data_IF_664736581210
#
_entry.id   IF_664736581210
#
_cell.length_a   1.000
_cell.length_b   1.000
_cell.length_c   1.000
_cell.angle_alpha   90.00
_cell.angle_beta   90.00
_cell.angle_gamma   90.00
#
_symmetry.space_group_name_H-M   'P 1'
#
loop_
_entity.id
_entity.type
_entity.pdbx_description
1 polymer ?
#
# COMPACT_ATOMS: atom_id res chain seq x y z
N UNK A 1 24.82 14.79 15.57
CA UNK A 1 24.04 15.12 14.23
C UNK A 1 23.53 13.41 14.58
N UNK A 2 22.44 13.09 15.50
CA UNK A 2 21.21 13.29 15.96
C UNK A 2 20.12 14.37 14.91
N UNK A 3 20.45 14.15 13.37
CA UNK A 3 19.30 14.68 12.93
C UNK A 3 18.39 13.40 11.91
N UNK A 4 18.95 12.36 12.47
CA UNK A 4 17.56 11.48 11.06
C UNK A 4 16.55 10.48 12.62
N UNK A 5 17.27 10.82 13.30
CA UNK A 5 15.80 10.55 14.97
C UNK A 5 14.65 11.34 15.38
N UNK A 6 14.81 12.54 14.79
CA UNK A 6 14.04 13.35 14.85
C UNK A 6 13.26 13.93 14.06
N UNK A 7 12.97 13.10 12.56
CA UNK A 7 12.12 13.91 11.49
C UNK A 7 11.14 14.45 12.73
N UNK A 8 10.96 15.77 13.02
CA UNK A 8 9.86 16.53 13.63
C UNK A 8 9.25 17.81 12.13
N UNK A 9 8.22 17.23 11.96
CA UNK A 9 7.23 17.97 11.06
C UNK A 9 7.08 19.32 12.06
N UNK A 10 7.29 20.87 11.28
CA UNK A 10 6.80 21.85 11.30
C UNK A 10 5.40 22.42 11.69
N UNK A 11 5.47 22.94 12.86
CA UNK A 11 3.78 23.14 13.76
C UNK A 11 2.48 23.76 12.15
N UNK A 12 3.50 24.81 11.33
CA UNK A 12 2.68 25.38 10.32
C UNK A 12 2.07 23.80 8.94
N UNK A 13 3.22 23.15 8.87
CA UNK A 13 3.11 22.13 7.77
C UNK A 13 2.30 21.20 8.78
N UNK A 14 1.83 20.68 9.80
CA UNK A 14 0.83 19.99 10.42
C UNK A 14 -0.58 20.63 10.44
N UNK A 15 -0.22 21.96 10.67
CA UNK A 15 -1.66 22.27 10.57
C UNK A 15 -2.19 22.11 9.49
N UNK A 16 -1.53 22.69 8.12
CA UNK A 16 -1.99 22.92 6.74
C UNK A 16 -2.21 21.17 6.50
N UNK A 17 -1.58 20.18 6.90
CA UNK A 17 -2.00 19.01 6.40
C UNK A 17 -3.31 18.23 7.52
N UNK A 18 -3.47 18.90 8.52
CA UNK A 18 -4.75 18.60 9.71
C UNK A 18 -5.78 19.25 8.45
N UNK A 19 -5.21 20.41 8.42
CA UNK A 19 -6.59 21.39 7.58
C UNK A 19 -7.43 20.60 6.55
N UNK A 20 -6.76 19.12 5.68
CA UNK A 20 -7.28 18.75 4.64
C UNK A 20 -7.67 17.93 5.46
N UNK A 21 -8.12 16.93 6.42
CA UNK A 21 -8.83 15.62 7.10
C UNK A 21 -9.78 16.16 7.90
N UNK A 22 -10.76 15.04 8.31
CA UNK A 22 -11.38 14.64 8.93
C UNK A 22 -11.17 15.12 10.19
N UNK A 23 -12.03 15.97 11.33
CA UNK A 23 -11.65 16.19 12.67
C UNK A 23 -11.83 15.23 13.20
N UNK A 24 -11.75 13.61 13.23
CA UNK A 24 -11.11 12.74 14.01
C UNK A 24 -9.88 12.31 14.08
N UNK A 25 -9.69 12.57 12.64
CA UNK A 25 -8.14 12.60 11.90
C UNK A 25 -7.16 13.12 12.71
N UNK A 26 -7.76 14.02 13.21
CA UNK A 26 -6.35 15.03 14.06
C UNK A 26 -5.89 14.45 15.15
N UNK A 27 -6.54 13.50 15.53
CA UNK A 27 -5.75 13.08 16.96
C UNK A 27 -4.24 12.41 16.70
N UNK A 28 -4.05 11.93 15.41
CA UNK A 28 -2.61 11.41 15.03
C UNK A 28 -2.41 11.54 13.57
N UNK A 29 -0.90 12.12 13.58
CA UNK A 29 -0.06 11.98 12.27
C UNK A 29 -0.49 11.10 11.47
N UNK A 30 -0.67 9.63 11.81
CA UNK A 30 -0.78 8.21 11.10
C UNK A 30 -1.41 7.52 11.62
N UNK A 31 -2.83 6.68 11.72
CA UNK A 31 -3.47 5.58 12.47
C UNK A 31 -3.11 4.37 12.17
N UNK A 32 -2.25 3.84 11.15
CA UNK A 32 -1.39 2.90 10.35
C UNK A 32 -0.63 2.18 11.64
N UNK A 33 -0.02 2.23 12.25
CA UNK A 33 0.47 1.22 13.34
C UNK A 33 -0.18 1.06 14.10
N UNK A 34 -1.76 1.79 14.68
CA UNK A 34 -2.44 0.95 15.83
C UNK A 34 -3.65 0.41 15.27
N UNK A 35 -3.71 0.42 13.87
CA UNK A 35 -4.95 -0.48 13.25
C UNK A 35 -4.71 -0.77 12.23
N UNK A 36 -3.53 -0.94 11.72
CA UNK A 36 -3.23 -1.69 10.01
C UNK A 36 -2.10 -2.32 10.46
N UNK A 37 -2.33 -3.70 10.00
CA UNK A 37 -1.03 -4.87 9.22
C UNK A 37 -0.75 -5.05 7.81
N UNK A 38 0.40 -4.98 7.62
CA UNK A 38 0.74 -5.19 6.31
C UNK A 38 1.63 -6.36 5.97
N UNK A 39 1.43 -7.52 5.13
CA UNK A 39 1.71 -8.90 4.79
C UNK A 39 2.70 -8.51 3.34
N UNK A 40 4.04 -8.53 3.48
CA UNK A 40 4.79 -8.71 2.17
C UNK A 40 5.24 -10.00 1.64
N UNK A 41 5.08 -10.55 0.20
CA UNK A 41 5.66 -11.55 -0.21
C UNK A 41 6.87 -12.37 0.38
N UNK A 42 7.70 -11.26 0.73
CA UNK A 42 8.95 -11.36 1.17
C UNK A 42 9.00 -12.31 3.13
N UNK A 43 7.58 -12.08 3.23
CA UNK A 43 7.39 -12.38 4.53
C UNK A 43 7.36 -11.51 5.29
N UNK A 44 8.28 -10.25 5.61
CA UNK A 44 8.31 -8.66 6.14
C UNK A 44 6.45 -8.10 6.52
N UNK A 45 6.41 -8.13 7.83
CA UNK A 45 4.95 -7.42 8.08
C UNK A 45 5.52 -6.13 8.38
N UNK A 46 5.04 -5.22 8.24
CA UNK A 46 4.98 -3.78 8.90
C UNK A 46 3.62 -2.99 9.28
N UNK A 47 3.54 -1.60 9.57
CA UNK A 47 2.24 -1.00 9.76
C UNK A 47 1.43 -0.65 8.23
N UNK A 48 2.06 -0.73 7.38
CA UNK A 48 1.83 -0.23 5.87
C UNK A 48 3.09 -0.44 4.88
N UNK A 49 2.26 -0.38 3.21
CA UNK A 49 3.21 -1.06 2.38
C UNK A 49 4.35 0.05 2.35
N UNK A 50 4.08 1.97 2.28
CA UNK A 50 5.54 2.89 2.57
C UNK A 50 6.73 2.84 3.65
N UNK A 51 6.19 1.66 5.31
CA UNK A 51 7.17 1.53 5.98
C UNK A 51 8.01 0.44 5.80
N UNK A 52 9.22 0.66 5.37
CA UNK A 52 10.05 -0.72 5.45
C UNK A 52 10.99 -1.19 6.18
N UNK A 53 11.19 -0.21 6.98
CA UNK A 53 12.28 0.55 7.53
C UNK A 53 12.02 -0.14 9.06
N UNK A 54 11.56 0.34 9.62
CA UNK A 54 10.55 -0.37 10.94
C UNK A 54 9.79 -1.32 10.48
N UNK A 55 10.05 -2.73 10.74
CA UNK A 55 9.45 -3.94 10.01
C UNK A 55 8.30 -4.10 11.75
N UNK A 56 7.38 -4.74 12.04
CA UNK A 56 6.77 -5.77 12.99
C UNK A 56 7.02 -6.51 13.10
N UNK A 57 7.41 -7.47 12.35
CA UNK A 57 8.05 -8.61 11.88
C UNK A 57 8.20 -9.55 11.12
N UNK A 58 8.72 -10.90 11.05
CA UNK A 58 8.49 -11.34 10.04
C UNK A 58 7.82 -12.91 10.08
N UNK A 59 7.35 -13.47 8.94
CA UNK A 59 6.77 -14.30 8.53
C UNK A 59 7.39 -15.78 8.36
N UNK A 60 7.82 -16.79 8.16
CA UNK A 60 6.93 -17.10 9.24
C UNK A 60 7.31 -17.70 10.83
N UNK A 61 8.44 -16.82 10.72
CA UNK A 61 9.29 -16.95 11.99
C UNK A 61 8.55 -16.69 13.60
N UNK A 62 7.48 -15.53 13.10
CA UNK A 62 6.43 -15.12 14.42
C UNK A 62 5.14 -15.19 14.27
N UNK A 63 4.69 -15.66 14.91
CA UNK A 63 2.80 -15.59 14.84
C UNK A 63 2.62 -14.25 15.02
N UNK A 64 1.17 -13.79 14.26
CA UNK A 64 0.78 -12.76 13.80
C UNK A 64 0.60 -11.74 15.54
N UNK A 65 0.07 -12.74 15.90
CA UNK A 65 -0.21 -11.88 17.24
C UNK A 65 1.13 -11.42 17.93
N UNK A 66 1.97 -11.91 18.01
CA UNK A 66 3.10 -11.95 18.14
C UNK A 66 4.27 -10.48 17.32
N UNK A 67 3.68 -10.27 16.42
CA UNK A 67 3.94 -8.82 15.78
C UNK A 67 3.79 -8.25 15.57
N UNK A 68 2.40 -8.41 15.55
CA UNK A 68 1.32 -6.88 16.52
C UNK A 68 1.72 -6.58 18.11
N UNK A 69 1.88 -7.51 18.24
CA UNK A 69 2.05 -6.58 19.71
C UNK A 69 3.83 -6.98 20.46
N UNK A 70 4.56 -6.79 19.01
CA UNK A 70 6.11 -6.68 19.31
C UNK A 70 6.58 -5.10 19.48
N UNK A 71 7.96 -5.67 20.36
CA UNK A 71 8.27 -4.26 20.45
C UNK A 71 8.90 -3.29 19.42
N UNK A 72 8.87 -3.66 17.94
CA UNK A 72 9.15 -2.55 17.06
C UNK A 72 8.22 -1.93 16.64
N UNK A 73 6.45 -3.10 16.64
CA UNK A 73 5.19 -2.37 16.83
C UNK A 73 4.55 -1.42 17.61
N UNK A 74 5.20 -1.54 19.24
CA UNK A 74 5.49 -0.61 20.46
C UNK A 74 6.09 0.65 19.96
N UNK A 75 6.96 0.55 19.42
CA UNK A 75 8.47 1.82 19.32
C UNK A 75 7.61 2.85 17.95
N UNK A 76 6.88 1.83 16.80
CA UNK A 76 6.64 2.90 15.99
C UNK A 76 5.21 3.44 16.28
N UNK A 77 4.44 2.84 17.15
CA UNK A 77 2.99 3.46 18.03
C UNK A 77 3.66 4.25 18.83
N UNK A 78 4.59 4.60 19.36
CA UNK A 78 4.90 4.90 20.29
C UNK A 78 5.87 6.64 19.72
N UNK A 79 6.07 6.74 18.30
CA UNK A 79 6.91 7.78 17.53
C UNK A 79 5.67 8.63 17.13
N UNK A 80 4.68 7.85 16.73
CA UNK A 80 3.72 8.45 15.75
C UNK A 80 2.73 9.12 17.04
N UNK A 81 2.57 8.78 17.99
CA UNK A 81 2.55 9.59 19.70
C UNK A 81 3.07 11.14 19.92
N UNK A 82 4.34 10.92 19.20
CA UNK A 82 4.99 12.17 19.54
C UNK A 82 5.14 12.82 18.75
N UNK A 83 4.68 12.67 17.40
CA UNK A 83 4.06 13.55 16.40
C UNK A 83 4.99 13.44 15.33
N UNK A 84 6.17 12.63 15.23
CA UNK A 84 7.10 12.14 14.63
C UNK A 84 7.01 11.33 13.24
N UNK A 85 7.66 11.23 12.31
CA UNK A 85 7.67 10.43 11.29
C UNK A 85 9.15 9.46 11.18
N UNK A 86 9.66 9.41 12.44
CA UNK A 86 10.55 8.60 12.62
C UNK A 86 10.30 7.23 12.61
N UNK A 87 10.88 6.01 12.37
CA UNK A 87 10.75 4.76 12.36
C UNK A 87 10.54 4.49 11.33
N UNK A 88 11.14 4.91 9.95
CA UNK A 88 10.66 4.31 8.89
C UNK A 88 9.39 5.67 7.64
N UNK A 89 8.83 6.28 8.45
CA UNK A 89 7.92 6.80 7.82
C UNK A 89 8.20 8.52 6.81
N UNK A 90 10.11 8.17 6.26
CA UNK A 90 9.95 9.17 5.49
C UNK A 90 9.80 9.81 4.46
N UNK A 91 9.13 8.67 3.55
CA UNK A 91 8.27 8.58 2.47
C UNK A 91 7.01 9.85 2.57
N UNK A 92 6.48 9.81 3.80
CA UNK A 92 5.27 10.53 3.99
C UNK A 92 6.16 12.35 4.74
N UNK A 93 7.17 12.10 5.54
CA UNK A 93 7.89 13.45 5.51
C UNK A 93 8.01 14.00 4.37
N UNK A 94 8.86 13.43 2.89
CA UNK A 94 9.12 14.26 1.76
C UNK A 94 7.76 14.85 1.12
N UNK A 95 6.53 13.99 1.43
CA UNK A 95 5.35 14.37 0.69
C UNK A 95 4.52 15.65 1.70
N UNK A 96 5.09 15.63 2.75
CA UNK A 96 4.42 17.12 3.79
C UNK A 96 5.64 18.23 3.50
N UNK A 97 6.85 17.65 3.28
CA UNK A 97 7.65 19.15 2.98
C UNK A 97 7.30 19.55 1.55
N UNK A 98 6.85 18.69 0.71
CA UNK A 98 6.60 19.23 -1.07
C UNK A 98 5.35 20.15 -0.31
N UNK A 99 4.70 20.42 0.58
CA UNK A 99 3.18 20.69 0.53
C UNK A 99 1.88 19.95 0.37
N UNK A 100 1.99 18.37 -0.30
CA UNK A 100 1.19 17.80 -0.98
C UNK A 100 0.35 17.07 -0.24
N UNK A 101 -0.46 17.62 0.45
CA UNK A 101 -1.33 17.01 1.88
C UNK A 101 -2.49 16.35 1.50
N UNK A 102 -2.81 16.30 0.30
CA UNK A 102 -3.68 15.31 -0.18
C UNK A 102 -3.42 13.87 -0.82
N UNK A 103 -1.78 13.94 -1.15
CA UNK A 103 -1.35 12.94 -1.54
C UNK A 103 -0.56 12.06 -0.15
N UNK A 104 -0.68 12.69 0.62
CA UNK A 104 0.11 11.45 1.89
C UNK A 104 -0.63 10.61 2.08
N UNK A 105 0.22 9.51 1.76
CA UNK A 105 -0.03 8.27 2.20
C UNK A 105 -0.65 7.95 3.68
N UNK A 106 -0.35 8.23 5.10
CA UNK A 106 -0.91 8.36 6.14
C UNK A 106 -2.29 8.72 5.78
N UNK A 107 -2.78 9.89 4.65
CA UNK A 107 -4.59 9.81 4.82
C UNK A 107 -5.17 8.27 4.43
N UNK A 108 -4.55 7.71 3.91
CA UNK A 108 -5.24 6.41 3.58
C UNK A 108 -5.96 5.45 4.81
N UNK A 109 -5.53 5.85 5.98
CA UNK A 109 -5.29 5.35 7.22
C UNK A 109 -6.82 6.22 8.11
N UNK A 110 -6.77 7.23 7.74
CA UNK A 110 -7.72 8.30 8.81
C UNK A 110 -9.38 7.80 8.49
N UNK A 111 -9.66 7.13 7.43
CA UNK A 111 -10.86 6.03 7.76
C UNK A 111 -10.99 5.27 9.15
N UNK A 112 -9.98 4.85 9.25
CA UNK A 112 -10.08 4.22 10.98
C UNK A 112 -10.08 5.19 12.26
N UNK A 113 -10.19 6.49 12.04
CA UNK A 113 -10.36 7.17 13.08
C UNK A 113 -11.91 7.46 12.97
N UNK A 114 -12.52 7.68 11.84
CA UNK A 114 -13.96 7.81 11.67
C UNK A 114 -14.63 6.40 11.43
N UNK A 115 -13.66 5.31 11.79
CA UNK A 115 -14.51 4.46 11.96
C UNK A 115 -15.36 4.29 13.18
N UNK A 116 -16.47 3.66 13.49
CA UNK A 116 -17.23 3.68 14.97
C UNK A 116 -16.70 2.77 15.79
N UNK A 117 -15.82 2.59 17.07
CA UNK A 117 -15.10 2.17 17.94
C UNK A 117 -16.35 0.86 18.16
N UNK A 118 -16.22 -0.85 17.23
CA UNK A 118 -17.00 -1.95 17.42
C UNK A 118 -16.72 -1.97 19.28
N UNK A 119 -18.57 -1.56 19.37
CA UNK A 119 -18.52 -1.41 20.92
C UNK A 119 -18.15 -2.53 21.34
N UNK A 120 -16.89 -2.97 22.18
CA UNK A 120 -16.81 -4.10 22.85
C UNK A 120 -17.35 -3.78 23.98
N UNK A 121 -18.68 -4.19 24.69
CA UNK A 121 -19.30 -4.37 25.45
C UNK A 121 -18.30 -4.83 27.12
N UNK A 122 -17.95 -3.91 27.69
CA UNK A 122 -17.37 -3.98 28.79
C UNK A 122 -17.09 -5.14 29.29
N UNK A 123 -18.76 -6.46 28.98
CA UNK A 123 -19.19 -7.69 29.79
C UNK A 123 -18.09 -8.86 28.76
N UNK A 124 -17.62 -8.51 27.34
CA UNK A 124 -17.08 -9.24 26.32
C UNK A 124 -15.53 -9.50 26.73
N UNK A 125 -14.97 -8.45 27.35
CA UNK A 125 -13.73 -7.24 27.66
C UNK A 125 -13.18 -8.98 29.08
N UNK A 126 -14.33 -9.43 29.90
CA UNK A 126 -14.20 -10.20 31.08
C UNK A 126 -13.82 -11.22 30.80
N UNK A 127 -14.25 -12.12 29.27
CA UNK A 127 -14.08 -13.30 29.28
C UNK A 127 -12.78 -13.77 28.33
N UNK A 128 -11.80 -12.60 28.14
CA UNK A 128 -10.37 -13.23 27.63
C UNK A 128 -9.37 -12.67 27.98
N UNK A 129 -9.51 -12.42 29.49
CA UNK A 129 -8.30 -12.79 30.48
C UNK A 129 -7.79 -14.23 30.43
N UNK A 130 -7.20 -14.51 29.34
CA UNK A 130 -6.02 -15.49 29.86
C UNK A 130 -4.99 -14.75 29.19
N UNK A 131 -4.38 -14.25 30.41
CA UNK A 131 -3.11 -13.73 30.24
C UNK A 131 -2.24 -14.43 29.67
N UNK A 132 -1.38 -14.15 28.48
CA UNK A 132 -0.13 -14.96 28.19
C UNK A 132 0.92 -14.50 29.26
N UNK A 133 1.17 -16.01 29.64
CA UNK A 133 2.05 -16.54 31.00
C UNK A 133 2.93 -15.48 31.36
N UNK A 134 3.23 -14.96 32.48
CA UNK A 134 4.46 -13.60 32.62
C UNK A 134 5.71 -14.59 33.25
N UNK A 135 6.59 -14.74 32.34
CA UNK A 135 7.42 -15.51 32.75
C UNK A 135 8.83 -15.97 31.81
N UNK A 136 9.44 -14.59 31.83
CA UNK A 136 10.79 -14.08 31.47
C UNK A 136 11.37 -12.93 31.28
N UNK A 137 11.38 -11.78 31.96
CA UNK A 137 12.34 -11.00 31.21
C UNK A 137 12.50 -9.65 32.83
N UNK A 138 13.56 -10.50 33.54
CA UNK A 138 14.21 -9.46 34.33
C UNK A 138 15.08 -8.55 33.55
N UNK A 139 15.31 -7.52 33.53
CA UNK A 139 16.19 -5.95 33.78
C UNK A 139 17.70 -6.20 32.83
N UNK A 140 17.69 -5.49 32.64
CA UNK A 140 18.86 -4.08 32.36
C UNK A 140 18.88 -3.28 30.46
N UNK A 141 18.71 -2.54 30.93
CA UNK A 141 18.54 -1.37 30.07
C UNK A 141 19.89 -0.77 29.33
N UNK A 142 20.67 -0.91 27.94
CA UNK A 142 20.96 1.22 27.80
C UNK A 142 21.79 1.09 26.53
N UNK A 143 20.90 1.51 25.64
CA UNK A 143 21.19 2.95 24.46
C UNK A 143 22.26 1.94 23.20
N UNK A 144 21.28 1.29 22.60
CA UNK A 144 21.73 0.29 21.27
C UNK A 144 20.76 1.27 20.17
N UNK A 145 20.36 2.04 19.59
CA UNK A 145 20.52 2.71 18.26
C UNK A 145 21.11 3.29 17.90
N UNK A 146 22.05 4.16 18.46
CA UNK A 146 23.39 4.89 18.54
C UNK A 146 24.36 4.12 17.97
N UNK A 147 24.66 3.00 18.17
CA UNK A 147 25.37 1.94 17.73
C UNK A 147 25.28 1.26 16.59
N UNK A 148 23.87 0.61 16.20
CA UNK A 148 23.45 0.18 14.83
C UNK A 148 23.98 0.90 13.68
N UNK A 149 23.52 2.42 14.01
CA UNK A 149 23.91 3.06 12.92
C UNK A 149 25.60 3.38 12.55
N UNK A 150 26.47 3.71 13.62
CA UNK A 150 27.81 3.65 13.87
C UNK A 150 28.30 2.79 12.76
N UNK A 151 28.44 1.33 13.50
CA UNK A 151 28.41 0.32 12.75
C UNK A 151 28.26 0.17 11.09
N UNK A 152 26.88 0.05 10.83
CA UNK A 152 26.44 0.03 9.52
C UNK A 152 27.27 0.96 9.11
N UNK A 153 27.56 2.45 9.00
CA UNK A 153 28.13 3.78 8.38
C UNK A 153 29.73 3.00 8.23
N UNK A 154 30.47 2.87 9.36
CA UNK A 154 31.93 2.28 8.90
C UNK A 154 32.19 1.08 8.18
N UNK A 155 30.85 0.29 8.39
CA UNK A 155 31.38 -0.97 7.50
C UNK A 155 30.79 -0.26 5.31
N UNK A 156 29.91 0.66 5.58
CA UNK A 156 29.75 1.40 4.28
C UNK A 156 31.02 2.36 3.76
N UNK A 157 31.85 2.69 4.58
CA UNK A 157 33.04 3.39 4.22
C UNK A 157 34.22 2.89 3.99
N UNK A 158 34.42 1.51 4.12
CA UNK A 158 35.43 0.72 3.95
C UNK A 158 35.19 -0.27 2.41
N UNK A 159 34.13 0.17 1.72
CA UNK A 159 34.02 -1.19 1.11
C UNK A 159 34.57 -1.15 -0.62
N UNK A 160 35.67 -2.27 -1.24
CA UNK A 160 35.77 -2.70 -2.49
C UNK A 160 34.42 -2.61 -3.15
N UNK A 161 34.01 -2.37 -4.09
CA UNK A 161 32.80 -2.59 -4.88
C UNK A 161 32.26 -4.21 -5.47
N UNK A 162 31.41 -4.51 -4.74
CA UNK A 162 31.21 -6.26 -5.23
C UNK A 162 30.25 -7.02 -4.17
N UNK A 163 30.33 -6.76 -3.42
CA UNK A 163 29.41 -7.62 -1.62
C UNK A 163 28.29 -7.04 -1.86
N UNK A 164 27.27 -8.22 -1.69
CA UNK A 164 25.34 -7.82 -1.39
C UNK A 164 25.53 -7.20 0.13
N UNK A 165 25.20 -6.42 0.46
CA UNK A 165 24.93 -5.82 1.75
C UNK A 165 23.67 -6.46 2.03
N UNK A 166 23.16 -7.38 1.64
CA UNK A 166 22.40 -8.01 2.23
C UNK A 166 22.91 -9.49 3.05
N UNK A 167 23.43 -10.03 2.42
CA UNK A 167 24.05 -11.19 3.50
C UNK A 167 25.00 -10.84 4.63
N UNK A 168 25.92 -9.33 4.86
CA UNK A 168 26.36 -9.60 5.66
C UNK A 168 25.42 -8.67 6.90
N UNK A 169 24.33 -8.00 6.97
CA UNK A 169 23.73 -7.51 7.74
C UNK A 169 22.21 -8.68 8.22
N UNK A 170 22.18 -9.52 7.13
CA UNK A 170 21.42 -11.32 8.17
C UNK A 170 22.28 -11.90 9.08
N UNK A 171 23.72 -11.85 8.99
CA UNK A 171 24.76 -12.69 9.61
C UNK A 171 25.18 -11.82 10.94
N UNK A 172 25.20 -10.57 10.81
CA UNK A 172 25.34 -10.05 12.17
C UNK A 172 24.21 -9.53 13.18
N UNK A 173 23.05 -9.40 12.29
CA UNK A 173 22.13 -8.94 13.02
C UNK A 173 21.49 -10.15 13.86
N UNK A 174 21.66 -11.96 13.29
CA UNK A 174 21.30 -13.08 14.33
C UNK A 174 22.00 -13.25 15.28
N UNK A 175 23.26 -12.04 15.82
CA UNK A 175 23.96 -12.10 16.58
C UNK A 175 23.76 -10.71 18.43
N UNK A 176 23.08 -10.39 18.01
CA UNK A 176 23.05 -9.25 18.96
C UNK A 176 21.65 -9.36 20.14
N UNK A 177 21.76 -8.95 21.28
CA UNK A 177 20.74 -9.87 22.24
C UNK A 177 19.94 -8.44 22.41
N UNK A 178 18.75 -8.84 23.09
CA UNK A 178 17.27 -8.29 23.17
C UNK A 178 17.05 -7.13 23.97
N UNK A 179 18.00 -6.40 24.55
CA UNK A 179 17.54 -5.58 25.78
C UNK A 179 18.46 -3.76 25.29
N UNK A 180 16.97 -3.33 24.45
CA UNK A 180 17.25 -1.85 24.51
C UNK A 180 15.92 -0.86 25.00
N UNK A 181 14.84 -1.11 25.49
CA UNK A 181 13.61 -0.12 26.03
C UNK A 181 13.12 -0.07 26.78
N UNK A 182 13.95 0.80 27.88
CA UNK A 182 12.99 1.47 29.20
C UNK A 182 12.85 3.22 29.38
N UNK A 183 12.23 3.61 28.74
CA UNK A 183 10.83 4.49 29.96
C UNK A 183 9.80 4.03 30.47
N UNK A 184 8.98 4.26 31.60
CA UNK A 184 7.60 4.39 31.33
C UNK A 184 6.79 4.44 30.71
N UNK A 185 6.70 3.97 29.14
CA UNK A 185 5.47 3.80 28.28
C UNK A 185 4.82 3.65 28.75
N UNK A 186 3.28 4.66 28.70
CA UNK A 186 2.18 4.40 29.30
C UNK A 186 1.52 3.13 28.25
N UNK A 187 1.57 2.44 28.90
CA UNK A 187 0.97 0.57 28.10
C UNK A 187 0.00 1.26 27.27
N UNK A 188 0.47 1.50 25.83
CA UNK A 188 -1.03 2.05 24.94
C UNK A 188 -1.87 0.45 25.05
N UNK A 189 -3.13 1.21 25.05
CA UNK A 189 -4.31 -0.27 25.03
C UNK A 189 -4.45 -0.67 23.86
N UNK A 190 -3.25 -2.29 23.59
CA UNK A 190 -3.65 -2.50 22.46
C UNK A 190 -4.68 -3.08 21.64
N UNK A 191 -5.70 -2.99 21.07
CA UNK A 191 -6.58 -3.62 20.85
C UNK A 191 -5.96 -4.13 19.06
N UNK A 192 -7.37 -4.81 18.41
CA UNK A 192 -7.00 -5.84 17.07
C UNK A 192 -6.84 -5.10 16.12
N UNK A 193 -5.94 -4.78 15.28
CA UNK A 193 -5.97 -4.23 13.93
C UNK A 193 -7.52 -4.17 13.07
N UNK A 194 -7.57 -3.31 12.61
CA UNK A 194 -9.07 -2.90 11.94
C UNK A 194 -8.79 -3.28 10.05
N UNK A 195 -7.41 -3.09 10.25
CA UNK A 195 -7.16 -3.11 8.24
C UNK A 195 -5.69 -4.38 8.60
N UNK A 196 -5.90 -5.26 7.08
CA UNK A 196 -5.23 -6.30 7.00
C UNK A 196 -4.91 -5.78 5.53
N UNK A 197 -3.78 -5.70 4.93
CA UNK A 197 -3.24 -5.96 3.66
C UNK A 197 -2.43 -6.90 3.51
N UNK A 198 -2.57 -7.59 2.27
CA UNK A 198 -2.05 -8.67 1.83
C UNK A 198 -1.54 -8.51 0.63
N UNK A 199 -0.23 -8.86 0.07
CA UNK A 199 0.68 -8.46 -0.84
C UNK A 199 1.55 -10.06 -1.23
N UNK A 200 0.74 -11.14 -0.99
CA UNK A 200 1.77 -12.57 -0.41
C UNK A 200 2.25 -13.34 -1.41
N UNK A 201 1.89 -13.08 -2.97
CA UNK A 201 2.52 -13.44 -3.90
C UNK A 201 2.81 -12.39 -5.13
N UNK A 202 4.07 -12.99 -5.75
CA UNK A 202 3.90 -12.46 -7.04
C UNK A 202 3.42 -12.99 -8.60
N UNK A 203 2.80 -14.04 -8.32
CA UNK A 203 2.04 -15.21 -9.40
C UNK A 203 1.21 -14.41 -10.41
N UNK A 204 1.66 -13.65 -11.32
CA UNK A 204 0.84 -13.10 -12.04
C UNK A 204 1.09 -13.80 -13.95
N UNK A 205 0.39 -13.57 -14.36
CA UNK A 205 0.38 -14.13 -15.75
C UNK A 205 1.01 -13.22 -17.21
N UNK A 206 0.99 -11.91 -16.14
CA UNK A 206 0.95 -10.49 -17.35
C UNK A 206 2.31 -9.93 -17.21
N UNK A 207 3.26 -9.77 -18.62
CA UNK A 207 4.29 -8.77 -18.50
C UNK A 207 4.19 -7.61 -18.89
N UNK A 208 3.40 -6.63 -18.02
CA UNK A 208 3.12 -5.03 -18.55
C UNK A 208 4.34 -4.55 -18.26
N UNK A 209 4.32 -3.71 -19.21
CA UNK A 209 5.51 -3.11 -19.48
C UNK A 209 6.11 -2.02 -18.67
N UNK A 210 5.79 -1.57 -17.71
CA UNK A 210 6.38 -0.76 -16.49
C UNK A 210 6.42 -1.23 -14.95
N UNK A 211 6.01 -3.29 -15.30
CA UNK A 211 6.25 -4.12 -13.79
C UNK A 211 7.53 -5.13 -14.11
N UNK A 212 8.23 -5.25 -13.29
CA UNK A 212 9.23 -6.37 -12.85
C UNK A 212 8.87 -7.42 -13.02
N UNK A 213 9.65 -8.62 -12.46
CA UNK A 213 9.88 -9.89 -11.87
C UNK A 213 10.21 -9.66 -10.53
N UNK A 214 10.51 -8.34 -9.73
CA UNK A 214 9.23 -8.44 -8.26
C UNK A 214 7.83 -8.46 -8.75
N UNK A 215 6.95 -8.45 -9.00
CA UNK A 215 5.86 -8.10 -8.66
C UNK A 215 4.59 -9.34 -10.03
N UNK A 216 5.52 -9.76 -11.20
CA UNK A 216 5.25 -10.97 -11.68
C UNK A 216 6.20 -12.17 -12.15
N UNK A 217 5.29 -13.20 -11.90
CA UNK A 217 6.54 -14.42 -12.27
C UNK A 217 6.81 -14.45 -13.55
N UNK A 218 5.78 -14.16 -14.70
CA UNK A 218 5.60 -14.22 -15.92
C UNK A 218 7.18 -13.71 -16.47
N UNK A 219 6.97 -12.17 -15.84
CA UNK A 219 8.31 -11.27 -16.03
C UNK A 219 9.31 -11.75 -15.58
N UNK A 220 9.69 -12.12 -14.27
CA UNK A 220 10.25 -13.15 -13.82
C UNK A 220 11.43 -14.36 -14.13
N UNK A 221 10.41 -14.88 -15.02
CA UNK A 221 11.00 -16.02 -15.70
C UNK A 221 10.93 -15.82 -17.18
N UNK A 222 10.33 -14.96 -18.03
CA UNK A 222 10.48 -15.19 -19.41
C UNK A 222 10.99 -13.73 -19.40
N UNK A 223 11.10 -12.30 -19.02
CA UNK A 223 11.95 -11.55 -19.31
C UNK A 223 13.28 -11.38 -18.31
N UNK A 224 13.39 -11.93 -16.71
CA UNK A 224 14.61 -11.96 -16.10
C UNK A 224 15.72 -12.67 -16.45
N UNK A 225 14.38 -14.27 -16.53
CA UNK A 225 15.22 -15.54 -16.34
C UNK A 225 15.67 -15.98 -15.06
N UNK A 226 14.91 -15.20 -13.87
CA UNK A 226 15.28 -15.48 -12.49
C UNK A 226 14.20 -16.79 -12.28
N UNK A 227 14.90 -17.59 -11.05
CA UNK A 227 14.31 -18.33 -10.45
C UNK A 227 12.93 -18.31 -9.78
N UNK A 228 11.61 -18.53 -9.85
CA UNK A 228 10.40 -18.02 -8.76
C UNK A 228 10.79 -17.81 -7.45
N UNK A 229 10.19 -16.40 -7.04
CA UNK A 229 10.35 -16.30 -5.41
C UNK A 229 9.67 -17.39 -4.67
N UNK A 230 10.27 -17.86 -2.81
CA UNK A 230 9.40 -18.29 -2.58
C UNK A 230 7.90 -18.40 -2.20
N UNK A 231 7.15 -19.29 -2.19
CA UNK A 231 5.94 -19.39 -1.32
C UNK A 231 5.70 -19.34 -0.05
N UNK A 232 5.55 -18.43 1.08
CA UNK A 232 5.61 -18.17 1.99
C UNK A 232 4.36 -18.37 2.18
N UNK A 233 3.00 -18.56 2.50
CA UNK A 233 1.89 -18.31 2.73
C UNK A 233 1.17 -19.47 2.37
N UNK A 234 0.80 -20.10 3.42
CA UNK A 234 0.31 -21.51 3.61
C UNK A 234 -1.34 -21.43 4.45
N UNK A 235 -1.61 -22.55 4.67
CA UNK A 235 -2.83 -22.47 5.10
C UNK A 235 -2.85 -22.51 7.40
N UNK A 236 -1.25 -22.68 7.30
CA UNK A 236 -0.78 -21.95 8.34
C UNK A 236 -1.28 -20.81 9.13
N UNK A 237 -1.04 -19.82 7.68
CA UNK A 237 -1.08 -18.21 7.66
C UNK A 237 -2.55 -17.87 7.80
N UNK A 238 -3.43 -18.77 7.27
CA UNK A 238 -4.94 -18.75 7.17
C UNK A 238 -5.37 -18.94 8.56
N UNK A 239 -4.87 -20.19 9.24
CA UNK A 239 -5.32 -20.52 10.19
C UNK A 239 -5.13 -19.41 11.37
N UNK A 240 -3.98 -18.73 11.55
CA UNK A 240 -3.80 -17.60 12.60
C UNK A 240 -4.34 -16.78 11.76
N UNK A 241 -5.33 -16.13 10.68
CA UNK A 241 -6.06 -14.78 10.96
C UNK A 241 -7.30 -15.21 10.82
N UNK A 242 -7.59 -16.25 11.62
CA UNK A 242 -8.91 -16.38 11.98
C UNK A 242 -9.64 -15.57 13.63
N UNK A 243 -8.57 -15.70 14.71
CA UNK A 243 -8.64 -14.70 15.35
C UNK A 243 -8.88 -13.20 15.08
N UNK A 244 -8.22 -12.63 13.77
CA UNK A 244 -8.53 -11.16 13.80
C UNK A 244 -9.67 -11.01 12.74
N UNK A 245 -9.74 -12.09 11.65
CA UNK A 245 -11.15 -11.59 10.90
C UNK A 245 -12.62 -10.92 11.38
N UNK A 246 -12.57 -11.58 12.30
CA UNK A 246 -14.12 -11.05 13.03
C UNK A 246 -13.77 -9.50 13.55
N UNK A 247 -12.57 -9.15 13.98
CA UNK A 247 -12.54 -7.61 14.39
C UNK A 247 -12.06 -6.93 12.89
N UNK A 248 -11.67 -7.03 11.70
CA UNK A 248 -11.16 -6.11 10.66
C UNK A 248 -12.67 -5.61 10.03
N UNK A 249 -12.17 -4.62 9.61
CA UNK A 249 -13.17 -3.59 8.74
C UNK A 249 -12.95 -3.98 7.54
N UNK A 250 -11.73 -3.89 6.92
CA UNK A 250 -10.91 -4.03 6.06
C UNK A 250 -9.85 -5.05 5.58
N UNK A 251 -10.22 -5.11 4.28
CA UNK A 251 -9.17 -6.83 4.03
C UNK A 251 -8.74 -6.56 2.77
N UNK A 252 -7.23 -5.53 2.56
CA UNK A 252 -7.14 -5.40 0.92
C UNK A 252 -6.08 -6.92 0.53
N UNK A 253 -6.56 -6.51 -0.97
CA UNK A 253 -5.59 -8.28 -1.95
C UNK A 253 -5.39 -7.77 -2.86
N UNK A 254 -3.62 -7.71 -2.93
CA UNK A 254 -3.33 -7.03 -4.36
C UNK A 254 -1.59 -8.17 -4.22
N UNK A 255 -0.61 -7.31 -5.24
CA UNK A 255 0.27 -8.42 -5.56
C UNK A 255 0.07 -9.74 -6.53
N UNK A 256 0.71 -9.86 -7.40
CA UNK A 256 0.70 -10.67 -8.23
C UNK A 256 -0.67 -10.34 -9.47
N UNK A 257 -1.38 -11.42 -9.84
CA UNK A 257 -3.11 -11.64 -9.96
C UNK A 257 -3.76 -12.29 -8.76
N UNK A 258 -4.59 -11.34 -7.72
CA UNK A 258 -4.99 -12.19 -7.12
C UNK A 258 -5.77 -13.35 -7.22
N UNK A 259 -6.85 -12.87 -8.29
CA UNK A 259 -7.12 -14.57 -8.80
C UNK A 259 -6.86 -15.77 -9.47
N UNK A 260 -5.41 -15.92 -8.99
CA UNK A 260 -4.45 -16.69 -9.39
C UNK A 260 -3.96 -17.40 -7.92
N UNK A 261 -3.66 -17.00 -6.58
CA UNK A 261 -2.88 -17.03 -5.70
C UNK A 261 -4.21 -17.94 -5.12
N UNK A 262 -3.62 -19.42 -4.43
CA UNK A 262 -4.84 -20.27 -3.94
C UNK A 262 -5.02 -19.50 -2.58
N UNK A 263 -4.08 -19.30 -1.54
CA UNK A 263 -4.28 -18.76 -0.58
C UNK A 263 -4.84 -17.62 -0.21
N UNK A 264 -5.09 -17.00 -1.25
CA UNK A 264 -6.76 -15.91 -1.10
C UNK A 264 -7.68 -16.35 -1.06
N UNK A 265 -8.18 -17.63 -1.95
CA UNK A 265 -9.33 -18.30 -1.74
C UNK A 265 -9.26 -18.70 -0.40
N UNK A 266 -8.51 -19.30 0.41
CA UNK A 266 -8.73 -19.77 1.78
C UNK A 266 -8.73 -18.72 2.48
N UNK A 267 -8.27 -17.18 2.43
CA UNK A 267 -8.59 -16.48 3.28
C UNK A 267 -9.86 -15.64 3.21
N UNK A 268 -10.89 -15.70 1.69
CA UNK A 268 -12.01 -14.64 1.09
C UNK A 268 -12.88 -16.39 1.95
N UNK A 269 -12.57 -17.13 1.81
CA UNK A 269 -13.87 -18.43 2.36
C UNK A 269 -13.75 -18.05 3.76
N UNK A 270 -12.72 -18.00 4.71
CA UNK A 270 -12.69 -17.47 6.00
C UNK A 270 -13.30 -16.17 6.42
N UNK A 271 -13.30 -15.13 5.68
CA UNK A 271 -13.81 -13.84 5.58
C UNK A 271 -15.56 -14.19 5.75
N UNK A 272 -15.59 -14.75 4.41
CA UNK A 272 -17.36 -15.04 4.29
C UNK A 272 -17.78 -15.66 5.62
N UNK A 273 -17.06 -16.68 5.81
CA UNK A 273 -18.09 -17.16 7.21
C UNK A 273 -17.59 -16.96 8.39
N UNK A 274 -16.56 -15.93 8.89
CA UNK A 274 -16.51 -15.74 10.31
C UNK A 274 -16.70 -13.93 10.36
N UNK A 275 -16.89 -12.95 9.29
CA UNK A 275 -17.33 -11.94 9.28
C UNK A 275 -17.90 -11.41 7.75
N UNK A 276 -19.03 -11.92 7.66
CA UNK A 276 -19.40 -11.79 6.06
C UNK A 276 -20.02 -10.63 5.74
N UNK A 277 -19.69 -9.60 6.71
CA UNK A 277 -19.68 -8.24 6.64
C UNK A 277 -18.10 -7.25 6.03
N UNK A 278 -17.66 -7.84 6.50
CA UNK A 278 -16.27 -7.98 5.96
C UNK A 278 -16.07 -7.48 4.06
N UNK A 279 -15.37 -6.42 3.61
CA UNK A 279 -15.59 -6.47 2.53
C UNK A 279 -13.94 -6.79 1.98
N UNK A 280 -13.60 -7.50 1.23
CA UNK A 280 -12.14 -7.72 0.55
C UNK A 280 -12.31 -6.67 -0.92
N UNK A 281 -10.95 -6.07 -0.59
CA UNK A 281 -10.33 -5.16 -1.37
C UNK A 281 -9.26 -5.46 -2.77
N UNK A 282 -9.82 -5.90 -4.16
CA UNK A 282 -9.12 -6.62 -4.47
C UNK A 282 -8.59 -5.78 -5.65
N UNK A 283 -7.44 -5.96 -5.62
CA UNK A 283 -6.96 -5.04 -7.06
C UNK A 283 -6.18 -6.07 -7.72
N UNK A 284 -7.02 -6.10 -9.24
CA UNK A 284 -7.04 -7.26 -10.18
C UNK A 284 -6.21 -7.18 -11.59
N UNK A 285 -5.84 -7.68 -12.23
CA UNK A 285 -6.06 -7.09 -13.93
C UNK A 285 -6.87 -7.83 -14.65
N UNK A 286 -7.76 -8.33 -14.31
CA UNK A 286 -8.64 -8.43 -14.29
C UNK A 286 -9.23 -9.84 -15.81
N UNK A 287 -7.63 -10.12 -16.21
CA UNK A 287 -7.58 -11.60 -16.73
C UNK A 287 -8.05 -12.97 -16.64
N UNK A 288 -8.22 -12.96 -15.30
CA UNK A 288 -8.99 -14.34 -15.01
C UNK A 288 -10.02 -14.25 -14.13
N UNK A 289 -10.99 -14.75 -15.44
CA UNK A 289 -12.52 -14.75 -14.67
C UNK A 289 -12.85 -16.03 -15.65
N UNK A 290 -13.07 -16.83 -14.31
CA UNK A 290 -13.41 -18.33 -14.24
C UNK A 290 -14.69 -18.54 -13.42
N UNK A 291 -15.31 -20.06 -13.36
CA UNK A 291 -16.25 -20.56 -12.57
C UNK A 291 -16.02 -20.22 -10.52
N UNK A 292 -15.12 -20.45 -10.49
CA UNK A 292 -14.41 -20.26 -8.83
C UNK A 292 -13.99 -18.72 -9.09
N UNK A 293 -14.17 -17.72 -9.88
CA UNK A 293 -13.88 -16.59 -9.37
C UNK A 293 -15.46 -15.95 -9.41
N UNK A 294 -16.11 -16.40 -10.28
CA UNK A 294 -17.47 -16.04 -10.01
C UNK A 294 -18.12 -16.67 -8.86
N UNK A 295 -18.38 -18.08 -8.10
CA UNK A 295 -18.67 -18.47 -6.75
C UNK A 295 -18.04 -18.00 -5.76
N UNK A 296 -16.91 -16.51 -5.88
CA UNK A 296 -16.00 -16.17 -4.88
C UNK A 296 -16.78 -14.75 -4.40
N UNK A 297 -16.93 -14.33 -6.25
CA UNK A 297 -17.38 -12.92 -5.74
C UNK A 297 -19.11 -12.73 -5.46
N UNK A 298 -19.81 -13.92 -5.57
CA UNK A 298 -20.71 -14.44 -5.10
C UNK A 298 -21.22 -14.75 -3.41
N UNK A 299 -20.24 -14.98 -3.12
CA UNK A 299 -20.00 -15.42 -1.58
C UNK A 299 -19.22 -14.47 -0.41
N UNK A 300 -18.75 -13.41 -1.18
CA UNK A 300 -17.93 -12.31 -0.71
C UNK A 300 -18.05 -11.26 -0.63
N UNK A 301 -18.39 -10.42 0.14
CA UNK A 301 -18.33 -8.75 -0.37
C UNK A 301 -17.14 -8.26 -0.84
N UNK A 302 -17.55 -7.67 -2.27
CA UNK A 302 -15.82 -6.67 -2.83
C UNK A 302 -16.06 -5.43 -3.12
N UNK A 303 -14.71 -4.72 -2.64
CA UNK A 303 -14.72 -3.90 -3.59
C UNK A 303 -13.83 -3.90 -4.74
N UNK A 304 -13.91 -4.04 -5.89
CA UNK A 304 -12.87 -4.41 -6.97
C UNK A 304 -12.63 -3.29 -7.46
N UNK A 305 -11.02 -3.31 -7.61
CA UNK A 305 -9.89 -2.21 -8.89
C UNK A 305 -9.41 -3.34 -9.73
N UNK A 306 -9.75 -2.84 -10.95
CA UNK A 306 -9.72 -3.11 -12.10
C UNK A 306 -8.09 -2.56 -12.89
N UNK A 307 -7.18 -2.75 -13.13
CA UNK A 307 -6.19 -2.28 -13.71
C UNK A 307 -6.43 -2.50 -14.61
N UNK A 308 -6.58 -1.24 -15.62
CA UNK A 308 -7.07 -1.24 -17.60
C UNK A 308 -6.12 -0.02 -17.46
N UNK A 309 -5.15 0.27 -18.32
CA UNK A 309 -4.54 1.10 -18.84
C UNK A 309 -5.02 1.75 -20.33
N UNK A 310 -5.60 1.09 -20.47
CA UNK A 310 -6.03 1.96 -21.91
C UNK A 310 -7.60 1.52 -22.02
N UNK A 311 -8.53 2.12 -22.74
CA UNK A 311 -9.54 1.61 -22.94
C UNK A 311 -9.49 1.16 -25.06
N UNK A 312 -8.23 1.41 -25.36
CA UNK A 312 -7.94 1.20 -26.65
C UNK A 312 -7.55 -0.08 -26.87
N UNK A 313 -7.86 -0.87 -27.62
CA UNK A 313 -7.18 -1.94 -27.74
C UNK A 313 -6.06 -2.33 -27.37
N UNK A 314 -5.23 -1.77 -28.82
CA UNK A 314 -3.89 -1.49 -29.52
C UNK A 314 -3.06 -0.45 -28.09
N UNK A 315 -3.53 0.38 -27.47
CA UNK A 315 -2.72 0.67 -26.32
C UNK A 315 -2.66 -0.23 -25.25
N UNK A 316 -4.26 -1.14 -25.06
CA UNK A 316 -4.19 -1.97 -23.68
C UNK A 316 -3.01 -2.77 -23.86
N UNK A 317 -3.44 -3.23 -24.88
CA UNK A 317 -2.47 -4.85 -25.32
C UNK A 317 -1.05 -4.61 -25.68
N UNK A 318 -0.44 -3.22 -26.16
CA UNK A 318 0.63 -2.83 -26.15
C UNK A 318 1.17 -2.61 -24.30
N UNK A 319 0.48 -2.21 -23.51
CA UNK A 319 0.69 -2.07 -22.27
C UNK A 319 0.87 -3.24 -21.40
N UNK A 320 0.05 -3.85 -21.53
CA UNK A 320 -0.50 -5.19 -20.49
C UNK A 320 -0.47 -6.27 -21.60
N UNK A 321 1.22 -6.73 -21.48
CA UNK A 321 1.50 -7.59 -22.25
C UNK A 321 0.64 -9.23 -21.90
N UNK A 322 0.32 -9.82 -23.03
CA UNK A 322 -0.34 -11.03 -22.67
C UNK A 322 -1.46 -10.74 -22.07
N UNK A 323 -2.16 -9.77 -21.98
CA UNK A 323 -3.50 -10.18 -21.98
C UNK A 323 -4.24 -10.10 -23.37
N UNK A 324 -5.80 -10.00 -23.33
CA UNK A 324 -6.55 -9.69 -24.41
C UNK A 324 -7.58 -9.06 -24.05
N UNK A 325 -7.57 -7.66 -24.84
CA UNK A 325 -8.68 -6.85 -24.55
C UNK A 325 -9.87 -6.93 -24.21
N UNK A 326 -10.58 -7.39 -25.34
CA UNK A 326 -12.22 -7.93 -25.32
C UNK A 326 -12.47 -8.84 -23.81
N UNK A 327 -11.32 -9.93 -23.62
CA UNK A 327 -11.45 -10.50 -22.23
C UNK A 327 -11.66 -9.87 -21.22
N UNK A 328 -10.72 -8.86 -21.04
CA UNK A 328 -10.88 -8.27 -19.73
C UNK A 328 -11.86 -7.35 -19.79
N UNK A 329 -12.53 -6.65 -20.79
CA UNK A 329 -13.79 -5.95 -20.88
C UNK A 329 -14.90 -6.78 -20.60
N UNK A 330 -15.02 -7.79 -20.97
CA UNK A 330 -16.00 -9.04 -20.38
C UNK A 330 -16.46 -9.27 -18.91
N UNK A 331 -14.51 -9.43 -18.55
CA UNK A 331 -14.50 -9.28 -17.17
C UNK A 331 -15.01 -8.16 -16.26
N UNK A 332 -14.93 -6.96 -16.91
CA UNK A 332 -15.39 -5.48 -16.09
C UNK A 332 -16.74 -5.79 -16.23
N UNK A 333 -17.42 -5.88 -17.33
CA UNK A 333 -18.48 -5.54 -17.33
C UNK A 333 -19.36 -6.65 -16.33
N UNK A 334 -18.52 -7.82 -15.46
CA UNK A 334 -19.41 -8.42 -14.91
C UNK A 334 -19.32 -8.31 -13.42
N UNK A 335 -17.32 -7.77 -13.11
CA UNK A 335 -17.50 -7.19 -12.36
C UNK A 335 -18.43 -5.76 -11.95
N UNK A 336 -19.01 -4.73 -12.71
CA UNK A 336 -19.51 -3.90 -12.67
C UNK A 336 -21.11 -4.63 -12.05
N UNK A 337 -21.65 -5.14 -12.70
CA UNK A 337 -22.69 -6.19 -12.30
C UNK A 337 -22.79 -6.96 -11.06
N UNK A 338 -22.11 -7.56 -10.43
CA UNK A 338 -21.17 -7.93 -9.15
C UNK A 338 -21.55 -6.34 -8.51
N UNK A 339 -20.65 -5.89 -8.42
CA UNK A 339 -21.01 -4.52 -7.65
C UNK A 339 -22.08 -3.35 -7.24
N UNK A 340 -22.84 -3.48 -8.47
CA UNK A 340 -24.18 -3.18 -8.67
C UNK A 340 -24.95 -3.85 -7.66
N UNK A 341 -25.36 -5.36 -7.70
CA UNK A 341 -26.16 -6.13 -6.84
C UNK A 341 -25.33 -6.18 -5.17
N UNK A 342 -23.80 -6.05 -5.43
CA UNK A 342 -23.61 -5.69 -3.63
C UNK A 342 -23.64 -4.40 -3.46
N UNK A 343 -23.73 -3.33 -3.80
CA UNK A 343 -23.62 -2.03 -3.64
C UNK A 343 -22.53 -1.44 -2.98
N UNK A 344 -21.65 -1.66 -4.01
CA UNK A 344 -20.26 -1.73 -3.58
C UNK A 344 -19.26 -0.58 -4.11
N UNK A 345 -18.15 -0.70 -4.64
CA UNK A 345 -17.40 0.40 -5.35
C UNK A 345 -16.67 -0.44 -6.45
N UNK A 346 -16.75 -0.42 -7.66
CA UNK A 346 -15.79 -0.77 -9.07
C UNK A 346 -15.01 0.45 -9.03
N UNK A 347 -13.73 0.42 -9.18
CA UNK A 347 -12.67 1.11 -9.68
C UNK A 347 -11.72 0.99 -10.65
N UNK A 348 -11.40 2.19 -11.57
CA UNK A 348 -10.05 1.54 -12.96
C UNK A 348 -8.95 2.04 -12.24
N UNK A 349 -8.05 1.34 -12.10
CA UNK A 349 -6.57 2.01 -12.02
C UNK A 349 -5.62 2.15 -12.81
N UNK A 350 -5.31 3.06 -13.03
CA UNK A 350 -4.32 3.44 -14.18
C UNK A 350 -2.90 3.92 -14.30
N UNK A 351 -2.13 3.80 -14.69
CA UNK A 351 -0.47 3.93 -14.60
C UNK A 351 -0.83 5.29 -15.94
N UNK A 352 -0.64 6.84 -15.84
CA UNK A 352 -0.43 7.41 -16.62
C UNK A 352 1.16 7.34 -16.82
N UNK A 353 1.25 6.95 -18.47
CA UNK A 353 2.71 6.83 -18.93
C UNK A 353 2.95 7.52 -20.36
N UNK A 354 3.99 7.69 -20.90
CA UNK A 354 4.53 8.12 -22.61
C UNK A 354 3.66 7.89 -23.26
N UNK A 355 3.27 6.60 -22.94
CA UNK A 355 2.31 5.38 -24.38
C UNK A 355 0.90 5.69 -24.19
N UNK A 356 0.49 6.60 -23.20
CA UNK A 356 -1.19 6.70 -22.91
C UNK A 356 -1.76 8.14 -22.43
N UNK A 357 -0.65 8.75 -22.06
CA UNK A 357 -0.73 10.31 -21.41
C UNK A 357 -1.98 10.93 -21.71
N UNK A 358 -2.08 11.11 -23.15
CA UNK A 358 -2.68 11.75 -24.04
C UNK A 358 -4.06 10.87 -24.23
N UNK A 359 -4.50 9.75 -23.71
CA UNK A 359 -5.90 9.56 -23.06
C UNK A 359 -6.83 9.60 -21.89
N UNK A 360 -5.95 10.40 -20.80
CA UNK A 360 -6.53 10.35 -19.44
C UNK A 360 -7.90 11.03 -19.61
N UNK A 361 -7.94 11.90 -20.35
CA UNK A 361 -9.03 13.16 -20.07
C UNK A 361 -10.72 12.53 -20.97
N UNK A 362 -10.24 11.22 -22.19
CA UNK A 362 -11.27 10.30 -22.13
C UNK A 362 -11.38 9.18 -21.43
N UNK A 363 -10.27 8.74 -20.90
CA UNK A 363 -10.54 7.82 -20.20
C UNK A 363 -11.39 8.28 -18.57
N UNK A 364 -11.21 9.03 -18.09
CA UNK A 364 -12.13 10.17 -17.32
C UNK A 364 -13.61 10.16 -17.49
N UNK A 365 -13.76 10.24 -18.52
CA UNK A 365 -15.04 10.25 -19.10
C UNK A 365 -15.97 9.29 -18.89
N UNK A 366 -14.87 8.39 -20.38
CA UNK A 366 -15.74 6.60 -19.96
C UNK A 366 -15.98 5.97 -18.64
N UNK A 367 -15.11 6.33 -17.54
CA UNK A 367 -15.61 6.33 -16.34
C UNK A 367 -16.43 6.54 -15.46
N UNK A 368 -17.07 8.17 -15.55
CA UNK A 368 -17.71 8.98 -15.67
C UNK A 368 -19.34 8.38 -16.11
N UNK A 369 -19.26 7.97 -17.37
CA UNK A 369 -20.56 7.41 -18.17
C UNK A 369 -20.75 5.88 -17.51
N UNK A 370 -19.49 5.35 -17.49
CA UNK A 370 -19.68 3.59 -17.02
C UNK A 370 -20.31 3.81 -15.25
N UNK A 371 -20.05 5.06 -14.99
CA UNK A 371 -20.16 4.72 -13.28
C UNK A 371 -18.74 4.22 -12.38
N UNK A 372 -17.76 4.48 -13.18
CA UNK A 372 -16.60 3.77 -12.35
C UNK A 372 -16.03 4.80 -11.45
N UNK A 373 -15.54 4.84 -10.51
CA UNK A 373 -14.36 5.58 -9.55
C UNK A 373 -13.03 4.83 -10.80
N UNK A 374 -12.10 6.22 -10.86
CA UNK A 374 -10.86 6.24 -11.62
C UNK A 374 -9.97 6.56 -10.65
N UNK A 375 -8.35 6.19 -10.66
CA UNK A 375 -7.39 5.95 -9.75
C UNK A 375 -6.01 6.32 -10.84
N UNK A 376 -5.07 7.36 -10.64
CA UNK A 376 -4.01 7.21 -10.87
C UNK A 376 -2.47 7.09 -10.57
N UNK A 377 -2.15 5.92 -10.93
CA UNK A 377 -0.84 5.80 -10.13
C UNK A 377 0.56 6.18 -10.68
N UNK A 378 1.05 6.66 -10.37
CA UNK A 378 2.42 7.46 -10.74
C UNK A 378 3.20 6.44 -11.04
N UNK A 379 3.69 6.32 -12.13
CA UNK A 379 4.82 5.77 -12.75
C UNK A 379 6.33 6.31 -12.18
N UNK A 380 6.99 5.69 -10.88
CA UNK A 380 8.65 5.80 -11.08
C UNK A 380 9.24 5.58 -12.15
N UNK A 381 9.12 4.30 -12.26
CA UNK A 381 9.90 3.63 -13.11
C UNK A 381 9.15 2.45 -14.29
N UNK A 382 9.45 1.79 -14.65
CA UNK A 382 10.98 2.25 -15.29
C UNK A 382 11.19 3.83 -15.79
N UNK A 383 12.10 4.50 -16.15
CA UNK A 383 11.80 6.44 -16.11
C UNK A 383 11.80 6.28 -17.46
N UNK A 384 12.09 5.38 -18.49
CA UNK A 384 11.56 5.78 -19.92
C UNK A 384 10.08 5.78 -20.15
N UNK A 385 9.14 5.40 -19.11
CA UNK A 385 7.78 5.47 -19.76
C UNK A 385 7.21 6.40 -18.79
N UNK A 386 8.05 7.55 -17.76
CA UNK A 386 7.71 8.07 -16.90
C UNK A 386 7.21 9.56 -17.16
N UNK A 387 6.11 9.95 -17.16
CA UNK A 387 5.62 11.45 -17.67
C UNK A 387 6.90 12.13 -16.53
N UNK A 388 7.35 11.83 -15.74
CA UNK A 388 8.02 12.87 -14.73
C UNK A 388 9.49 13.24 -15.48
N UNK A 389 10.00 12.36 -16.71
CA UNK A 389 11.09 12.50 -17.53
C UNK A 389 11.00 13.24 -18.14
N UNK A 390 10.05 13.01 -18.62
CA UNK A 390 9.61 14.26 -20.12
C UNK A 390 10.47 15.82 -20.08
N UNK A 391 10.73 16.21 -20.93
CA UNK A 391 11.36 17.45 -21.18
C UNK A 391 10.16 18.76 -20.95
N UNK A 392 10.60 19.91 -20.36
CA UNK A 392 9.29 20.71 -20.13
C UNK A 392 8.43 21.54 -21.37
N UNK A 393 8.88 21.30 -22.67
CA UNK A 393 8.11 21.37 -23.75
C UNK A 393 6.88 20.32 -23.50
N UNK A 394 7.48 19.17 -23.74
CA UNK A 394 6.06 17.78 -23.77
C UNK A 394 5.17 17.80 -23.13
N UNK A 395 6.14 18.41 -21.46
CA UNK A 395 5.41 18.43 -20.00
C UNK A 395 4.20 19.95 -20.32
N UNK A 396 4.67 20.67 -20.95
CA UNK A 396 3.75 22.02 -21.74
C UNK A 396 2.61 21.43 -22.66
N UNK A 397 2.82 20.70 -23.49
CA UNK A 397 2.08 20.67 -24.63
C UNK A 397 0.93 19.50 -23.75
N UNK A 398 1.11 18.23 -22.54
CA UNK A 398 0.36 17.26 -22.26
C UNK A 398 -0.63 18.34 -21.50
N UNK A 399 -0.11 19.33 -20.42
CA UNK A 399 -1.08 19.79 -20.00
C UNK A 399 -1.43 21.18 -20.77
N UNK A 400 -1.61 21.68 -21.70
CA UNK A 400 -2.25 21.72 -22.63
C UNK A 400 -3.56 21.54 -23.18
N UNK A 401 -2.87 20.33 -23.15
CA UNK A 401 -3.71 19.16 -24.03
C UNK A 401 -4.73 18.92 -22.82
N UNK A 402 -4.22 18.68 -21.76
CA UNK A 402 -5.66 17.99 -20.74
C UNK A 402 -6.78 19.27 -19.93
N UNK A 403 -6.09 20.75 -20.12
CA UNK A 403 -6.75 21.79 -19.59
C UNK A 403 -7.97 21.95 -20.98
N UNK A 404 -7.34 21.92 -22.08
CA UNK A 404 -8.38 21.82 -23.39
C UNK A 404 -9.41 21.23 -23.72
N UNK A 405 -9.42 19.75 -22.80
CA UNK A 405 -9.83 18.42 -23.00
C UNK A 405 -10.36 18.37 -22.06
N UNK A 406 -10.87 18.91 -20.78
CA UNK A 406 -11.31 19.05 -19.23
C UNK A 406 -12.37 17.80 -19.42
N UNK A 407 -12.47 16.64 -18.89
CA UNK A 407 -13.24 16.04 -18.63
C UNK A 407 -14.43 16.42 -18.27
N UNK A 408 -15.73 16.04 -18.89
CA UNK A 408 -17.14 16.35 -18.45
C UNK A 408 -17.66 15.30 -17.68
N UNK A 409 -18.71 15.97 -16.49
CA UNK A 409 -19.26 14.97 -15.77
C UNK A 409 -19.90 15.97 -14.19
N UNK A 410 -21.39 15.01 -14.11
CA UNK A 410 -22.18 15.49 -12.87
C UNK A 410 -22.52 14.51 -11.97
N UNK A 411 -22.46 15.31 -10.48
CA UNK A 411 -22.59 14.19 -9.23
C UNK A 411 -21.80 13.61 -8.79
N UNK A 412 -21.93 13.11 -7.95
CA UNK A 412 -20.77 12.79 -6.12
C UNK A 412 -19.65 11.89 -7.52
N UNK A 413 -19.77 11.19 -8.16
CA UNK A 413 -18.87 10.35 -8.59
C UNK A 413 -17.99 11.02 -9.50
N UNK A 414 -18.50 11.53 -10.60
CA UNK A 414 -17.90 12.43 -11.69
C UNK A 414 -16.80 13.61 -10.85
N UNK A 415 -17.31 14.31 -9.67
CA UNK A 415 -16.91 15.29 -8.81
C UNK A 415 -15.36 14.24 -8.42
N UNK A 416 -15.65 13.07 -7.95
CA UNK A 416 -14.48 12.22 -7.07
C UNK A 416 -13.87 12.03 -8.38
N UNK A 417 -13.75 11.68 -9.53
CA UNK A 417 -13.30 11.55 -10.80
C UNK A 417 -12.22 12.46 -11.32
N UNK A 418 -12.76 13.51 -11.29
CA UNK A 418 -12.33 14.84 -11.60
C UNK A 418 -11.40 15.47 -10.45
N UNK A 419 -11.19 15.20 -9.20
CA UNK A 419 -10.82 15.37 -7.96
C UNK A 419 -9.70 14.66 -8.64
N UNK A 420 -9.50 13.92 -8.96
CA UNK A 420 -8.36 12.55 -9.15
C UNK A 420 -7.75 12.60 -10.56
N UNK A 421 -8.32 13.86 -11.43
CA UNK A 421 -8.24 14.13 -13.02
C UNK A 421 -7.01 15.62 -12.17
N UNK A 422 -7.35 16.35 -11.43
CA UNK A 422 -6.79 17.68 -11.07
C UNK A 422 -6.05 17.24 -10.46
N UNK A 423 -5.84 16.31 -9.19
CA UNK A 423 -4.65 15.87 -8.64
C UNK A 423 -3.34 15.51 -9.58
N UNK A 424 -3.69 14.57 -11.18
CA UNK A 424 -3.02 14.36 -11.93
C UNK A 424 -2.38 15.50 -12.87
N UNK A 425 -3.22 16.39 -13.24
CA UNK A 425 -2.61 17.60 -13.89
C UNK A 425 -1.54 18.80 -12.92
N UNK A 426 -2.16 18.35 -11.85
CA UNK A 426 -1.52 19.30 -10.74
C UNK A 426 -0.08 18.70 -10.46
N UNK A 427 -0.26 17.25 -10.11
CA UNK A 427 1.64 17.00 -10.18
C UNK A 427 1.95 16.51 -11.62
N UNK A 428 1.63 16.87 -12.90
CA UNK A 428 2.21 17.53 -14.05
C UNK A 428 2.35 18.44 -14.18
N UNK A 429 2.21 19.71 -13.64
CA UNK A 429 2.29 21.41 -13.27
C UNK A 429 3.56 21.53 -12.52
N UNK A 430 3.63 20.62 -11.60
CA UNK A 430 4.71 19.79 -10.66
C UNK A 430 6.27 19.63 -11.02
N UNK A 431 6.08 18.92 -12.23
CA UNK A 431 7.40 18.21 -12.79
C UNK A 431 7.37 19.11 -13.91
N UNK A 432 6.65 19.88 -14.46
CA UNK A 432 6.62 20.81 -15.66
C UNK A 432 7.78 21.98 -15.25
N UNK A 433 7.42 23.18 -13.71
CA UNK A 433 8.11 23.36 -13.07
C UNK A 433 9.46 22.94 -12.75
N UNK A 434 10.30 22.10 -11.97
CA UNK A 434 10.76 20.87 -11.95
C UNK A 434 11.75 21.14 -13.34
N UNK A 435 11.40 20.35 -14.38
CA UNK A 435 11.97 20.54 -15.57
C UNK A 435 12.41 21.61 -16.55
N UNK A 436 11.31 22.62 -16.00
CA UNK A 436 11.74 24.42 -16.52
C UNK A 436 13.15 24.92 -15.58
N UNK A 437 13.18 24.62 -14.56
CA UNK A 437 14.31 25.07 -14.12
C UNK A 437 15.41 24.95 -13.83
N UNK A 438 15.85 23.22 -14.33
CA UNK A 438 16.91 22.25 -14.30
C UNK A 438 16.95 22.00 -16.15
N UNK A 439 15.98 22.44 -16.74
CA UNK A 439 16.61 22.31 -18.20
C UNK A 439 18.28 23.12 -18.78
N UNK A 440 18.75 22.66 -18.78
CA UNK A 440 20.14 23.58 -19.26
C UNK A 440 19.83 24.63 -20.15
N UNK A 441 19.91 25.91 -19.90
CA UNK A 441 19.32 26.70 -20.49
C UNK A 441 19.83 26.85 -22.16
N UNK A 442 19.28 27.14 -23.39
CA UNK A 442 20.02 26.78 -24.78
C UNK A 442 20.94 28.13 -24.83
#
# INVERSE_FOLDING_TARGET
MDEISKISVDASTLKAHQQTRSLNAHRKLCHAPFQNMYFGRDGIVSACCYNRIEVMGNWPTQSIAEMWASAQAEALRHAITEDTLAGGCYYCHQILEAGNFFNMPARHFDKYADAPIAGLSKQLWSLFREPLAPGALKSRFLDGGTYYYRKVRELLKNQEPGIPIRKIILQEVAQLPSRIFSRKASKVELSYPRGMEFELSSTCNLECVMCTGQFSSSIRKNREGLEPHPELYGIEFAQQLEAFLPHLWQAKFYGGEPFLVPIYYEIWERMSRLNPNLAAHITTNGTIFNQRVRDMLEKTRTHLIVSVDSFRKETYEAIRQNARFEKVMESVDYFAQVNQRQQSVLSIAICPMILNCMEMPEMVEICNRRGFHIFFNTVWFPEELSLRKLPAEELSRIIQYYESHYPDGEGDLAKSNLEAFDGLLNQLKNWYKYAFEHSPNP
#
